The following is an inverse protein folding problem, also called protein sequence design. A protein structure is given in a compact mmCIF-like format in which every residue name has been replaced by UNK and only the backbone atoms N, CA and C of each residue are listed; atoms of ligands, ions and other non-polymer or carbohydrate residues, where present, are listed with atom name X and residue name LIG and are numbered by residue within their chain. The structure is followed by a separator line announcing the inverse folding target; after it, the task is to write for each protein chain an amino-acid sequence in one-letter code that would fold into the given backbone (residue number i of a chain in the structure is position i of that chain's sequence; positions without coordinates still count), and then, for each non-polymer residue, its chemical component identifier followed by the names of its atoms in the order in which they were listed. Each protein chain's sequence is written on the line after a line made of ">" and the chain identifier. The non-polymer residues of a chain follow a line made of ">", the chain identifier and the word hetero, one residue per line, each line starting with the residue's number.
data_IF_021258468483
#
_entry.id   IF_021258468483
#
_cell.length_a   1.000
_cell.length_b   1.000
_cell.length_c   1.000
_cell.angle_alpha   90.00
_cell.angle_beta   90.00
_cell.angle_gamma   90.00
#
_symmetry.space_group_name_H-M   'P 1'
#
loop_
_entity.id
_entity.type
_entity.pdbx_description
1 polymer ?
#
# COMPACT_ATOMS: atom_id res chain seq x y z
N UNK A 1 -2.44 -11.51 9.07
CA UNK A 1 -0.90 -10.93 7.95
C UNK A 1 0.13 -10.84 8.65
N UNK A 2 0.92 -10.88 7.60
CA UNK A 2 2.28 -10.56 7.97
C UNK A 2 2.97 -9.70 7.40
N UNK A 3 3.31 -8.80 8.64
CA UNK A 3 4.27 -7.36 7.90
C UNK A 3 5.15 -7.27 6.96
N UNK A 4 5.28 -6.64 5.80
CA UNK A 4 6.12 -6.85 5.20
C UNK A 4 6.75 -5.19 4.73
N UNK A 5 7.40 -5.06 6.15
CA UNK A 5 8.33 -3.40 5.94
C UNK A 5 8.99 -3.44 4.49
N UNK A 6 9.69 -4.29 4.20
CA UNK A 6 10.36 -4.22 2.75
C UNK A 6 10.14 -3.85 1.78
N UNK A 7 8.59 -3.44 1.63
CA UNK A 7 7.88 -3.41 0.34
C UNK A 7 7.96 -1.46 1.00
N UNK A 8 7.75 -1.35 1.69
CA UNK A 8 7.64 0.39 2.09
C UNK A 8 8.17 1.37 1.29
N UNK A 9 9.44 1.10 0.74
CA UNK A 9 10.25 2.20 -0.01
C UNK A 9 9.53 2.25 -1.78
N UNK A 10 8.45 0.88 -1.89
CA UNK A 10 8.13 0.97 -3.16
C UNK A 10 6.84 1.07 -3.70
N UNK A 11 5.91 1.69 -2.28
CA UNK A 11 4.50 2.25 -2.05
C UNK A 11 4.60 3.45 -2.68
N UNK A 12 3.22 4.11 -3.10
CA UNK A 12 3.43 5.22 -3.91
C UNK A 12 1.82 5.93 -3.14
N UNK A 13 1.75 7.15 -3.11
CA UNK A 13 0.60 7.61 -2.50
C UNK A 13 -0.64 7.12 -3.61
N UNK A 14 -0.82 7.31 -4.47
CA UNK A 14 -2.05 6.07 -5.29
C UNK A 14 -2.33 5.39 -5.09
N UNK A 15 -1.46 4.10 -4.48
CA UNK A 15 -1.50 3.10 -3.84
C UNK A 15 -2.42 3.33 -2.62
N UNK A 16 -2.08 4.18 -1.89
CA UNK A 16 -2.54 4.56 -0.74
C UNK A 16 -3.90 5.42 -0.66
N UNK A 17 -4.06 5.96 -1.96
CA UNK A 17 -5.29 6.71 -2.36
C UNK A 17 -6.89 5.51 -2.53
N UNK A 18 -6.21 4.52 -3.69
CA UNK A 18 -6.97 3.44 -3.48
C UNK A 18 -7.45 2.73 -2.92
N UNK A 19 -6.89 2.45 -1.99
CA UNK A 19 -7.18 1.93 -0.54
C UNK A 19 -7.84 2.58 0.41
N UNK A 20 -7.54 3.71 0.43
CA UNK A 20 -8.58 4.84 1.15
C UNK A 20 -10.32 4.88 0.71
N UNK A 21 -9.89 4.70 -0.89
CA UNK A 21 -10.97 5.01 -1.59
C UNK A 21 -12.05 3.97 -1.23
N UNK A 22 -11.34 2.52 -1.40
CA UNK A 22 -11.82 1.15 -1.20
C UNK A 22 -12.68 1.06 0.14
N UNK A 23 -11.57 1.59 1.22
CA UNK A 23 -12.18 1.44 2.49
C UNK A 23 -13.41 3.25 3.12
N UNK A 24 -13.40 3.78 2.11
CA UNK A 24 -14.13 4.80 2.78
C UNK A 24 -15.55 5.01 3.13
N UNK A 25 -16.36 4.17 2.68
CA UNK A 25 -17.23 3.77 3.47
C UNK A 25 -18.04 3.33 4.44
N UNK A 26 -16.90 2.88 4.95
CA UNK A 26 -17.07 2.60 6.56
C UNK A 26 -16.49 3.55 7.14
N UNK A 27 -16.10 4.73 6.63
CA UNK A 27 -15.30 6.15 7.40
C UNK A 27 -17.19 6.60 8.16
N UNK A 28 -17.23 6.77 9.31
CA UNK A 28 -17.83 7.49 9.87
C UNK A 28 -17.34 8.90 10.83
N UNK A 29 -17.27 9.96 10.33
CA UNK A 29 -16.77 11.54 10.87
C UNK A 29 -17.03 11.32 12.14
N UNK A 30 -18.36 10.75 12.74
CA UNK A 30 -18.34 10.32 14.33
C UNK A 30 -17.53 9.60 14.53
N UNK A 31 -16.89 9.94 15.74
CA UNK A 31 -16.23 8.92 17.16
C UNK A 31 -16.77 8.01 17.53
N UNK A 32 -16.92 6.83 17.60
CA UNK A 32 -17.33 5.72 18.90
C UNK A 32 -17.24 6.01 20.14
N UNK A 33 -16.27 6.82 20.58
CA UNK A 33 -16.01 7.06 21.92
C UNK A 33 -15.92 8.80 22.10
N UNK A 34 -17.33 9.34 22.49
CA UNK A 34 -17.21 10.93 22.64
C UNK A 34 -16.38 11.92 23.21
N UNK A 35 -15.31 11.03 23.56
CA UNK A 35 -14.17 12.15 24.82
C UNK A 35 -12.68 11.87 23.58
N UNK A 36 -12.67 11.02 22.73
CA UNK A 36 -11.21 11.01 22.39
C UNK A 36 -10.97 10.81 20.61
N UNK A 37 -11.77 10.88 19.98
CA UNK A 37 -11.82 10.85 18.68
C UNK A 37 -12.13 12.02 17.79
N UNK A 38 -11.62 11.68 16.56
CA UNK A 38 -12.32 12.33 15.10
C UNK A 38 -12.38 11.14 14.41
N UNK A 39 -14.03 11.09 13.66
CA UNK A 39 -14.04 9.58 13.22
C UNK A 39 -13.77 8.38 13.40
N UNK A 40 -13.98 7.40 13.38
CA UNK A 40 -14.36 6.04 13.28
C UNK A 40 -15.01 5.09 12.19
N UNK A 41 -13.90 3.72 12.30
CA UNK A 41 -14.19 2.65 11.24
C UNK A 41 -14.89 1.89 11.74
N UNK A 42 -16.25 1.43 11.03
CA UNK A 42 -17.07 0.45 11.46
C UNK A 42 -16.78 -0.74 11.25
N UNK A 43 -17.06 -1.77 11.77
CA UNK A 43 -16.69 -2.79 11.79
C UNK A 43 -16.63 -3.45 10.63
N UNK A 44 -15.76 -4.30 9.69
CA UNK A 44 -15.98 -4.93 8.53
C UNK A 44 -16.68 -6.37 8.60
N UNK A 45 -17.30 -6.66 8.11
CA UNK A 45 -17.65 -7.83 7.41
C UNK A 45 -17.21 -9.24 7.05
N UNK A 46 -17.39 -10.14 7.09
CA UNK A 46 -16.86 -11.26 7.17
C UNK A 46 -15.97 -10.84 5.28
N UNK A 47 -17.34 -10.48 4.24
CA UNK A 47 -17.32 -10.47 2.68
C UNK A 47 -16.00 -8.83 2.54
N UNK A 48 -16.06 -8.31 3.40
CA UNK A 48 -15.39 -7.41 3.50
C UNK A 48 -14.16 -7.40 3.89
N UNK A 49 -13.37 -8.00 5.01
CA UNK A 49 -12.43 -8.67 5.21
C UNK A 49 -11.67 -9.41 4.07
N UNK A 50 -12.40 -10.12 3.67
CA UNK A 50 -12.00 -11.36 2.29
C UNK A 50 -11.97 -10.27 1.01
N UNK A 51 -12.01 -9.15 0.83
CA UNK A 51 -11.74 -8.23 -0.22
C UNK A 51 -10.84 -7.51 0.30
N UNK A 52 -10.89 -6.93 0.87
CA UNK A 52 -9.13 -6.39 1.62
C UNK A 52 -8.39 -7.60 1.84
N UNK A 53 -8.42 -8.83 2.28
CA UNK A 53 -7.20 -9.32 1.66
C UNK A 53 -6.67 -9.57 0.18
N UNK A 54 -8.00 -9.86 -0.62
CA UNK A 54 -7.76 -9.79 -1.89
C UNK A 54 -6.76 -8.62 -2.48
N UNK A 55 -7.30 -7.37 -2.00
CA UNK A 55 -6.72 -6.33 -2.90
C UNK A 55 -5.23 -6.50 -1.54
N UNK A 56 -5.08 -6.53 -0.69
CA UNK A 56 -3.62 -6.41 -0.03
C UNK A 56 -2.85 -8.08 -0.73
N UNK A 57 -2.99 -8.92 -0.64
CA UNK A 57 -2.52 -9.72 -1.58
C UNK A 57 -2.30 -9.40 -3.28
N UNK A 58 -3.11 -8.75 -3.70
CA UNK A 58 -2.77 -7.69 -4.67
C UNK A 58 -1.84 -6.55 -5.33
N UNK A 59 -1.77 -5.81 -4.10
CA UNK A 59 -0.80 -4.72 -3.54
C UNK A 59 0.45 -5.45 -3.71
N UNK A 60 0.80 -6.28 -2.60
CA UNK A 60 1.74 -7.13 -2.40
C UNK A 60 2.53 -7.65 -3.61
N UNK A 61 1.50 -8.22 -4.91
CA UNK A 61 2.38 -8.49 -6.07
C UNK A 61 2.78 -7.43 -6.80
N UNK A 62 2.24 -6.94 -6.77
CA UNK A 62 2.55 -4.96 -7.61
C UNK A 62 3.69 -4.49 -6.79
N UNK A 63 3.91 -4.76 -5.42
CA UNK A 63 5.04 -3.73 -4.71
C UNK A 63 6.31 -4.78 -5.30
N UNK A 64 6.19 -6.14 -5.03
CA UNK A 64 7.14 -6.99 -5.58
C UNK A 64 7.78 -7.05 -6.85
N UNK A 65 6.85 -6.80 -7.37
CA UNK A 65 6.99 -6.34 -9.27
C UNK A 65 8.26 -5.19 -9.25
N UNK A 66 7.52 -4.01 -8.09
CA UNK A 66 8.48 -2.78 -8.47
C UNK A 66 9.64 -2.68 -7.77
N UNK A 67 10.04 -3.73 -7.19
CA UNK A 67 11.04 -3.97 -6.18
C UNK A 67 12.06 -4.36 -7.17
N UNK A 68 11.86 -6.12 -8.02
CA UNK A 68 12.66 -6.29 -8.51
C UNK A 68 13.03 -5.34 -10.13
N UNK A 69 12.46 -4.60 -10.79
CA UNK A 69 12.31 -3.66 -11.55
C UNK A 69 13.59 -2.45 -11.37
N UNK A 70 13.22 -1.94 -9.91
CA UNK A 70 14.19 -1.10 -9.21
C UNK A 70 15.70 -1.71 -9.25
N UNK A 71 15.66 -2.84 -8.82
CA UNK A 71 17.00 -3.64 -8.82
C UNK A 71 17.74 -4.06 -10.09
N UNK A 72 17.06 -4.40 -10.51
CA UNK A 72 17.44 -4.18 -12.33
C UNK A 72 18.08 -3.10 -12.83
N UNK A 73 17.30 -1.72 -12.33
CA UNK A 73 17.90 -0.69 -12.84
C UNK A 73 19.17 0.10 -12.40
N UNK A 74 19.59 -0.70 -11.39
CA UNK A 74 20.92 0.13 -10.59
C UNK A 74 22.43 -1.63 -11.13
N UNK A 75 21.43 -2.36 -11.54
CA UNK A 75 22.86 -3.13 -12.12
C UNK A 75 23.48 -2.74 -13.55
N UNK A 76 23.01 -1.62 -14.15
CA UNK A 76 24.10 -1.09 -15.75
C UNK A 76 25.19 -0.97 -15.28
N UNK A 77 26.26 -1.24 -16.05
CA UNK A 77 27.43 -0.99 -15.11
C UNK A 77 27.72 0.62 -15.79
N UNK A 78 28.14 1.18 -15.47
CA UNK A 78 28.46 2.56 -15.70
C UNK A 78 29.14 3.07 -17.21
N UNK A 79 28.36 4.03 -17.95
CA UNK A 79 28.83 3.76 -19.39
C UNK A 79 30.10 4.34 -19.39
N UNK A 80 30.98 3.83 -20.36
CA UNK A 80 31.96 4.22 -20.43
C UNK A 80 32.89 5.22 -20.65
N UNK A 81 32.67 6.36 -19.79
CA UNK A 81 33.09 7.83 -19.88
C UNK A 81 34.28 7.86 -21.26
N UNK A 82 33.91 9.24 -22.03
CA UNK A 82 34.72 9.16 -23.64
C UNK A 82 36.15 9.50 -22.83
N UNK A 83 37.08 9.02 -23.10
CA UNK A 83 38.40 9.13 -23.28
C UNK A 83 38.91 10.57 -24.14
N UNK A 84 39.28 11.69 -23.75
CA UNK A 84 39.63 12.84 -23.75
C UNK A 84 41.61 12.77 -23.49
#
# INVERSE_FOLDING_TARGET
>A
MKLRLDLLEHLTDQDILEEVLANNHRYKPEPNFSKTGVGSLSSASTEERAKEEERSTALIEKLKKRLQQNGQKNSEPPSPSPKS
#
